data_IF_977319183862
#
_entry.id   IF_977319183862
#
_cell.length_a   1.000
_cell.length_b   1.000
_cell.length_c   1.000
_cell.angle_alpha   90.00
_cell.angle_beta   90.00
_cell.angle_gamma   90.00
#
_symmetry.space_group_name_H-M   'P 1'
#
loop_
_entity.id
_entity.type
_entity.pdbx_description
1 polymer ?
#
# COMPACT_ATOMS: atom_id res chain seq x y z
N UNK A 1 -9.36 11.10 10.70
CA UNK A 1 -9.08 10.26 9.18
C UNK A 1 -9.09 9.24 9.82
N UNK A 2 -9.58 7.59 9.07
CA UNK A 2 -9.34 6.66 10.13
C UNK A 2 -8.52 5.82 9.67
N UNK A 3 -7.50 6.14 8.52
CA UNK A 3 -6.46 5.41 8.27
C UNK A 3 -5.70 6.91 7.79
N UNK A 4 -4.00 5.92 8.14
CA UNK A 4 -2.98 7.36 7.66
C UNK A 4 -1.67 6.34 7.33
N UNK A 5 -1.05 6.34 6.31
CA UNK A 5 0.19 6.21 6.01
C UNK A 5 1.49 6.87 6.10
N UNK A 6 2.35 6.84 6.89
CA UNK A 6 3.59 7.58 6.50
C UNK A 6 4.50 6.74 5.80
N UNK A 7 5.68 7.51 5.02
CA UNK A 7 6.78 6.83 4.90
C UNK A 7 8.35 8.11 4.89
N UNK A 8 9.10 7.54 5.62
CA UNK A 8 9.92 8.29 5.75
C UNK A 8 11.24 7.66 5.12
N UNK A 9 12.06 8.42 4.42
CA UNK A 9 13.16 7.94 3.28
C UNK A 9 13.97 9.28 3.21
N UNK A 10 15.32 8.84 3.13
CA UNK A 10 16.45 10.30 2.88
C UNK A 10 15.97 11.45 3.08
N UNK A 11 15.60 11.78 4.78
CA UNK A 11 14.94 12.94 4.80
C UNK A 11 13.78 13.62 4.03
N UNK A 12 13.35 12.57 3.15
CA UNK A 12 12.05 12.58 3.07
C UNK A 12 10.68 12.51 3.80
N UNK A 13 9.18 13.11 3.88
CA UNK A 13 8.20 12.62 4.23
C UNK A 13 7.21 12.20 2.98
N UNK A 14 6.15 11.08 3.30
CA UNK A 14 5.27 11.17 2.31
C UNK A 14 3.83 10.87 3.45
N UNK A 15 2.89 11.18 3.49
CA UNK A 15 1.70 11.35 4.28
C UNK A 15 0.91 11.43 3.66
N UNK A 16 -0.46 9.91 3.59
CA UNK A 16 -1.41 9.57 3.28
C UNK A 16 -2.82 9.63 4.86
N UNK A 17 -3.23 10.72 4.54
CA UNK A 17 -4.48 10.51 4.97
C UNK A 17 -6.26 10.06 4.12
N UNK A 18 -6.40 9.09 4.65
CA UNK A 18 -7.35 8.09 4.51
C UNK A 18 -7.89 7.98 3.52
N UNK A 19 -6.46 7.58 2.36
CA UNK A 19 -6.63 7.38 1.09
C UNK A 19 -7.05 8.12 0.61
N UNK A 20 -6.83 9.46 0.55
CA UNK A 20 -7.24 10.58 0.07
C UNK A 20 -6.50 12.20 -0.42
N UNK A 21 -5.56 12.06 0.60
CA UNK A 21 -4.83 13.31 0.50
C UNK A 21 -3.46 13.36 1.09
N UNK A 22 -2.78 13.10 -0.12
CA UNK A 22 -1.26 13.00 0.05
C UNK A 22 -0.29 13.96 0.58
N UNK A 23 0.45 14.61 1.48
CA UNK A 23 1.11 14.96 1.50
C UNK A 23 2.88 15.17 1.34
N UNK A 24 3.43 15.90 0.95
CA UNK A 24 5.03 15.40 0.56
C UNK A 24 6.03 16.42 1.41
N UNK A 25 6.47 15.87 1.69
CA UNK A 25 7.69 17.10 2.62
C UNK A 25 9.07 16.66 1.52
N UNK A 26 10.07 17.78 1.33
CA UNK A 26 11.55 17.25 0.93
C UNK A 26 11.52 17.05 -0.12
N UNK A 27 10.51 16.72 -0.96
CA UNK A 27 9.87 16.21 -2.51
C UNK A 27 10.35 17.11 -3.59
N UNK A 28 11.79 17.17 -4.66
CA UNK A 28 11.44 17.96 -5.37
C UNK A 28 10.25 18.04 -6.64
N UNK A 29 9.49 19.08 -6.55
CA UNK A 29 8.36 19.04 -7.44
C UNK A 29 7.07 18.35 -7.15
N UNK A 30 7.07 18.11 -5.71
CA UNK A 30 5.73 17.64 -5.74
C UNK A 30 5.64 17.78 -3.93
N UNK A 31 4.62 18.34 -3.97
CA UNK A 31 4.23 18.71 -2.50
C UNK A 31 2.52 18.25 -2.06
N UNK A 32 2.03 17.95 -2.60
CA UNK A 32 0.80 17.04 -2.29
C UNK A 32 -0.74 16.91 -3.36
N UNK A 33 -0.87 15.90 -3.28
CA UNK A 33 -2.14 15.15 -3.85
C UNK A 33 -3.29 15.24 -3.25
N UNK A 34 -4.71 15.55 -3.82
CA UNK A 34 -5.75 15.73 -2.85
C UNK A 34 -6.62 14.74 -3.92
N UNK A 35 -7.68 14.05 -3.85
CA UNK A 35 -8.42 13.48 -4.11
C UNK A 35 -10.03 13.34 -3.88
N UNK A 36 -10.63 13.82 -4.73
CA UNK A 36 -12.27 14.04 -4.57
C UNK A 36 -13.11 12.67 -3.64
N UNK A 37 -12.71 11.75 -3.58
CA UNK A 37 -13.29 10.38 -2.84
C UNK A 37 -11.95 9.68 -2.24
N UNK A 38 -11.86 8.96 -1.31
CA UNK A 38 -10.82 7.90 -1.31
C UNK A 38 -10.53 6.86 -2.00
N UNK A 39 -9.32 6.63 -2.45
CA UNK A 39 -9.10 5.84 -3.25
C UNK A 39 -7.63 4.68 -2.72
N UNK A 40 -8.63 3.45 -2.44
CA UNK A 40 -7.66 2.53 -1.75
C UNK A 40 -7.16 1.64 -2.72
N UNK A 41 -7.20 1.96 -3.80
CA UNK A 41 -6.54 1.18 -5.33
C UNK A 41 -7.56 -0.06 -5.84
N UNK A 42 -8.39 -0.22 -4.97
CA UNK A 42 -9.00 -2.01 -5.25
C UNK A 42 -9.27 -1.87 -7.32
N UNK A 43 -9.77 -0.83 -8.00
CA UNK A 43 -9.80 -0.91 -9.19
C UNK A 43 -8.68 -1.03 -9.95
N UNK A 44 -7.73 0.24 -9.50
CA UNK A 44 -6.42 0.22 -10.17
C UNK A 44 -5.76 -1.42 -9.86
N UNK A 45 -5.83 -2.03 -9.00
CA UNK A 45 -5.25 -3.63 -8.53
C UNK A 45 -5.87 -4.28 -9.58
N UNK A 46 -7.05 -4.17 -9.58
CA UNK A 46 -7.82 -5.15 -10.33
C UNK A 46 -7.29 -5.19 -12.16
N UNK A 47 -7.26 -3.72 -12.42
CA UNK A 47 -7.12 -3.64 -13.66
C UNK A 47 -5.39 -4.21 -14.39
N UNK A 48 -4.83 -3.76 -13.53
CA UNK A 48 -2.98 -4.55 -13.68
C UNK A 48 -3.12 -5.86 -13.42
N UNK A 49 -3.97 -6.53 -12.64
CA UNK A 49 -4.11 -8.39 -12.47
C UNK A 49 -5.30 -8.74 -13.58
N UNK A 50 -5.54 -7.86 -13.94
CA UNK A 50 -6.42 -8.96 -15.30
C UNK A 50 -5.98 -8.48 -16.58
N UNK A 51 -5.09 -7.15 -16.70
CA UNK A 51 -4.16 -6.59 -17.97
C UNK A 51 -3.12 -7.84 -17.93
N UNK A 52 -2.64 -8.38 -16.77
CA UNK A 52 -1.21 -9.06 -16.89
C UNK A 52 -1.78 -10.40 -17.47
N UNK A 53 -3.27 -11.33 -16.98
CA UNK A 53 -3.33 -12.33 -17.56
C UNK A 53 -3.59 -12.39 -19.42
N UNK A 54 -4.03 -11.03 -19.64
CA UNK A 54 -4.88 -10.88 -21.11
C UNK A 54 -2.87 -11.01 -21.70
N UNK A 55 -2.50 -10.30 -21.57
CA UNK A 55 -1.31 -9.87 -21.76
C UNK A 55 -0.03 -11.50 -21.67
N UNK A 56 -0.28 -12.22 -21.26
CA UNK A 56 0.51 -13.36 -20.58
C UNK A 56 1.71 -13.17 -20.18
N UNK A 57 1.40 -11.99 -19.27
CA UNK A 57 2.94 -11.41 -17.85
C UNK A 57 2.91 -12.45 -17.05
N UNK A 58 3.64 -12.36 -15.98
CA UNK A 58 3.67 -12.77 -14.45
C UNK A 58 2.86 -11.51 -13.91
N UNK A 59 2.42 -12.30 -12.70
CA UNK A 59 1.71 -11.58 -11.35
C UNK A 59 2.21 -9.93 -11.60
N UNK A 60 1.90 -8.97 -11.05
CA UNK A 60 2.40 -8.03 -10.56
C UNK A 60 2.81 -8.35 -9.44
N UNK A 61 1.96 -8.56 -8.25
CA UNK A 61 2.75 -9.12 -6.96
C UNK A 61 2.80 -10.64 -7.22
N UNK A 62 4.26 -10.75 -7.19
CA UNK A 62 4.51 -12.08 -7.14
C UNK A 62 4.08 -13.20 -5.69
N UNK A 63 3.88 -14.37 -6.19
CA UNK A 63 3.03 -14.72 -5.24
C UNK A 63 3.93 -15.25 -3.63
N UNK A 64 5.01 -15.54 -3.96
CA UNK A 64 6.11 -15.44 -2.83
C UNK A 64 5.77 -14.69 -1.96
N UNK A 65 5.56 -13.92 -2.34
CA UNK A 65 5.59 -12.32 -1.73
C UNK A 65 4.11 -12.26 -0.73
N UNK A 66 2.66 -12.70 -1.47
CA UNK A 66 1.93 -12.46 -1.30
C UNK A 66 1.99 -13.77 0.06
N UNK A 67 2.37 -14.65 -0.03
CA UNK A 67 2.10 -15.79 0.60
C UNK A 67 3.46 -15.22 2.24
N UNK A 68 3.67 -14.47 1.53
CA UNK A 68 4.95 -14.12 2.81
C UNK A 68 4.45 -13.07 4.07
N UNK A 69 4.01 -12.22 3.02
CA UNK A 69 2.68 -11.19 3.96
C UNK A 69 1.85 -12.07 4.68
N UNK A 70 1.04 -12.73 4.30
CA UNK A 70 0.38 -13.99 4.83
C UNK A 70 0.80 -14.74 5.83
N UNK A 71 1.92 -15.03 5.84
CA UNK A 71 3.05 -15.58 6.92
C UNK A 71 3.06 -15.33 7.94
N UNK A 72 3.61 -14.01 7.63
CA UNK A 72 3.95 -13.00 8.73
C UNK A 72 2.70 -12.31 9.60
N UNK A 73 1.64 -12.49 8.94
CA UNK A 73 0.52 -11.40 9.44
C UNK A 73 -0.53 -12.49 10.40
N UNK A 74 0.09 -13.57 9.91
CA UNK A 74 -0.88 -14.82 10.91
C UNK A 74 0.78 -15.32 12.09
N UNK A 75 1.41 -15.24 12.12
CA UNK A 75 3.15 -15.10 13.35
C UNK A 75 2.48 -14.53 14.09
N UNK A 76 2.41 -13.04 13.28
CA UNK A 76 1.91 -11.83 14.96
C UNK A 76 0.55 -12.15 15.55
N UNK A 77 -0.31 -12.22 14.94
CA UNK A 77 -1.76 -12.47 15.42
C UNK A 77 -1.34 -13.82 16.35
N UNK A 78 -0.53 -15.26 16.49
CA UNK A 78 -0.32 -16.18 16.90
C UNK A 78 0.50 -15.43 18.39
N UNK A 79 1.63 -14.49 17.95
CA UNK A 79 2.34 -14.16 19.18
C UNK A 79 2.01 -13.15 20.28
N UNK A 80 0.98 -12.63 19.61
CA UNK A 80 -0.20 -11.46 20.43
C UNK A 80 -1.07 -12.57 21.01
N UNK A 81 -1.78 -13.24 20.65
CA UNK A 81 -2.63 -14.13 21.35
C UNK A 81 -2.03 -15.24 22.22
N UNK A 82 -0.72 -15.50 22.36
CA UNK A 82 0.10 -16.09 23.47
C UNK A 82 0.44 -15.33 24.59
N UNK A 83 0.85 -14.15 24.41
CA UNK A 83 0.89 -13.23 25.60
C UNK A 83 -0.34 -12.71 26.28
N UNK A 84 -1.63 -12.62 26.40
CA UNK A 84 -2.72 -12.67 26.54
C UNK A 84 -3.06 -13.81 27.63
#
# INVERSE_FOLDING_TARGET
PKERVEVFTAGRVLQLDNFRKLKAFGWPGFNKMNLWRQDKGQDACAAVFVDSIRDGKEAPIPADEIFEVARVTVQVDEILRAQI
#
